data_IF_841897503055
#
_entry.id   IF_841897503055
#
_cell.length_a   1.000
_cell.length_b   1.000
_cell.length_c   1.000
_cell.angle_alpha   90.00
_cell.angle_beta   90.00
_cell.angle_gamma   90.00
#
_symmetry.space_group_name_H-M   'P 1'
#
loop_
_entity.id
_entity.type
_entity.pdbx_description
1 polymer ?
#
# COMPACT_ATOMS: atom_id res chain seq x y z
N UNK A 1 23.72 -3.85 -3.20
CA UNK A 1 22.48 -4.53 -3.73
C UNK A 1 21.92 -4.70 -2.62
N UNK A 2 22.07 -5.14 -1.63
CA UNK A 2 21.83 -5.63 0.26
C UNK A 2 20.94 -4.33 0.05
N UNK A 3 21.71 -3.35 0.55
CA UNK A 3 21.03 -2.12 1.68
C UNK A 3 20.06 -1.31 0.48
N UNK A 4 20.39 -1.47 -0.65
CA UNK A 4 19.34 -1.04 -1.54
C UNK A 4 17.96 -1.64 -1.08
N UNK A 5 17.68 -3.05 -1.22
CA UNK A 5 16.32 -3.94 -1.34
C UNK A 5 15.69 -3.93 0.11
N UNK A 6 16.93 -3.48 0.88
CA UNK A 6 16.56 -3.38 2.84
C UNK A 6 15.70 -1.60 2.82
N UNK A 7 16.26 -0.69 2.38
CA UNK A 7 16.11 0.62 2.06
C UNK A 7 14.60 0.92 1.61
N UNK A 8 14.28 -0.31 0.36
CA UNK A 8 12.81 0.03 -0.54
C UNK A 8 11.97 -0.85 0.43
N UNK A 9 12.37 -2.22 1.49
CA UNK A 9 11.28 -2.77 1.84
C UNK A 9 11.19 -1.26 3.00
N UNK A 10 11.96 -1.12 4.10
CA UNK A 10 11.35 -0.32 4.85
C UNK A 10 11.01 1.10 4.49
N UNK A 11 11.37 1.38 3.67
CA UNK A 11 10.26 2.76 3.02
C UNK A 11 8.76 2.25 2.39
N UNK A 12 8.63 0.81 1.87
CA UNK A 12 7.42 -0.03 2.05
C UNK A 12 6.43 -0.04 2.95
N UNK A 13 7.03 -0.33 4.15
CA UNK A 13 6.61 -0.44 5.22
C UNK A 13 5.86 0.57 6.14
N UNK A 14 6.81 1.92 6.02
CA UNK A 14 6.73 2.99 6.51
C UNK A 14 5.35 3.67 5.66
N UNK A 15 5.22 3.11 4.42
CA UNK A 15 3.91 4.03 3.91
C UNK A 15 2.65 2.88 3.51
N UNK A 16 3.18 1.98 4.20
CA UNK A 16 1.79 0.99 4.54
C UNK A 16 1.24 1.57 5.74
N UNK A 17 1.77 1.62 6.62
CA UNK A 17 1.62 2.46 8.11
C UNK A 17 0.81 3.36 8.19
N UNK A 18 0.70 4.58 7.00
CA UNK A 18 -0.04 5.65 6.53
C UNK A 18 -1.15 5.63 6.25
N UNK A 19 -2.66 6.23 6.99
CA UNK A 19 -3.29 5.89 6.10
C UNK A 19 -3.85 6.67 4.49
N UNK A 20 -4.15 5.93 3.88
CA UNK A 20 -4.05 6.47 2.10
C UNK A 20 -2.80 6.47 1.68
N UNK A 21 -1.86 5.76 1.95
CA UNK A 21 -0.50 5.86 0.96
C UNK A 21 -0.64 3.57 0.93
N UNK A 22 -0.12 3.28 0.36
CA UNK A 22 0.45 1.87 0.03
C UNK A 22 2.09 1.62 -0.28
N UNK A 23 2.54 0.37 0.03
CA UNK A 23 3.53 0.02 -0.19
C UNK A 23 4.03 -0.27 -1.58
N UNK A 24 2.92 -0.93 -2.09
CA UNK A 24 2.68 -0.37 -3.86
C UNK A 24 3.26 0.72 -4.29
N UNK A 25 2.75 2.01 -3.83
CA UNK A 25 2.83 3.05 -4.70
C UNK A 25 4.58 3.29 -4.08
N UNK A 26 4.87 3.01 -3.51
CA UNK A 26 6.71 3.22 -3.26
C UNK A 26 7.43 2.51 -4.12
N UNK A 27 6.48 0.81 -4.32
CA UNK A 27 7.59 -0.01 -5.57
C UNK A 27 7.43 0.53 -6.61
N UNK A 28 6.41 1.18 -7.03
CA UNK A 28 5.97 1.92 -8.02
C UNK A 28 6.95 2.99 -8.49
N UNK A 29 6.83 4.23 -7.44
CA UNK A 29 7.69 5.38 -7.37
C UNK A 29 9.40 5.18 -7.20
N UNK A 30 10.05 4.11 -6.34
CA UNK A 30 11.09 3.72 -6.61
C UNK A 30 11.35 3.51 -7.61
N UNK A 31 10.78 2.94 -8.77
CA UNK A 31 10.98 2.26 -10.08
C UNK A 31 11.38 0.17 -9.64
N UNK A 32 10.84 -0.09 -8.75
CA UNK A 32 11.24 -1.59 -8.80
C UNK A 32 10.05 -2.34 -8.84
N UNK A 33 8.31 -1.73 -8.97
CA UNK A 33 7.31 -2.44 -8.71
C UNK A 33 7.07 -3.46 -10.15
N UNK A 34 7.31 -3.41 -10.95
CA UNK A 34 7.52 -5.06 -11.97
C UNK A 34 8.50 -6.05 -11.37
N UNK A 35 9.76 -5.44 -11.43
CA UNK A 35 10.46 -6.42 -9.95
C UNK A 35 9.87 -7.19 -9.17
N UNK A 36 8.98 -6.47 -8.64
CA UNK A 36 8.14 -6.73 -7.13
C UNK A 36 7.26 -7.68 -7.53
N UNK A 37 6.19 -7.38 -8.53
CA UNK A 37 5.42 -8.37 -9.00
C UNK A 37 5.60 -9.56 -9.73
N UNK A 38 6.90 -9.09 -11.08
CA UNK A 38 7.66 -10.68 -10.93
C UNK A 38 7.90 -11.09 -9.80
N UNK A 39 9.19 -11.21 -9.27
CA UNK A 39 9.86 -12.10 -7.80
C UNK A 39 8.27 -12.55 -7.34
N UNK A 40 7.29 -11.84 -6.67
CA UNK A 40 6.25 -12.96 -6.21
C UNK A 40 5.44 -13.67 -7.28
N UNK A 41 5.38 -13.45 -8.61
CA UNK A 41 5.13 -14.19 -9.52
C UNK A 41 5.77 -15.88 -9.77
N UNK A 42 7.59 -15.34 -9.50
CA UNK A 42 8.32 -16.41 -9.66
C UNK A 42 8.30 -17.39 -8.68
N UNK A 43 8.25 -16.47 -7.61
CA UNK A 43 8.18 -17.80 -6.15
C UNK A 43 7.38 -18.60 -6.52
N UNK A 44 5.69 -18.62 -7.38
CA UNK A 44 4.88 -19.57 -6.92
C UNK A 44 5.05 -19.95 -8.42
N UNK A 45 5.25 -19.51 -9.56
CA UNK A 45 5.25 -20.37 -11.06
C UNK A 45 6.48 -20.56 -11.47
N UNK A 46 7.30 -19.90 -10.88
CA UNK A 46 8.84 -19.41 -12.17
C UNK A 46 9.58 -20.79 -11.78
N UNK A 47 10.49 -21.09 -12.64
CA UNK A 47 11.50 -22.38 -12.89
C UNK A 47 12.39 -22.00 -11.41
N UNK A 48 13.15 -23.70 -11.23
CA UNK A 48 13.83 -23.45 -10.11
C UNK A 48 14.82 -22.04 -9.73
N UNK A 49 15.58 -21.70 -10.84
CA UNK A 49 16.40 -20.58 -10.85
C UNK A 49 15.61 -19.36 -10.53
N UNK A 50 14.68 -19.04 -11.06
CA UNK A 50 13.62 -17.67 -11.25
C UNK A 50 13.15 -17.32 -9.70
N UNK A 51 12.98 -18.90 -9.16
CA UNK A 51 12.52 -19.65 -7.95
C UNK A 51 13.41 -18.42 -6.72
N UNK A 52 14.87 -18.96 -6.85
CA UNK A 52 15.73 -18.79 -5.81
C UNK A 52 15.95 -17.45 -6.03
N UNK A 53 16.08 -16.84 -7.69
CA UNK A 53 16.51 -15.30 -7.14
C UNK A 53 15.74 -14.54 -7.02
N UNK A 54 14.12 -14.92 -7.50
CA UNK A 54 13.22 -14.49 -6.60
C UNK A 54 13.35 -14.41 -5.32
N UNK A 55 13.19 -15.78 -4.68
CA UNK A 55 13.10 -15.19 -3.23
C UNK A 55 14.34 -14.41 -2.25
N UNK A 56 15.36 -14.81 -3.02
CA UNK A 56 16.50 -13.86 -2.23
C UNK A 56 16.61 -12.51 -2.92
N UNK A 57 15.42 -12.36 -3.59
CA UNK A 57 15.19 -10.59 -3.93
C UNK A 57 13.83 -10.17 -2.38
N UNK A 58 13.27 -11.10 -2.74
CA UNK A 58 12.04 -10.74 -1.64
C UNK A 58 12.38 -11.21 0.32
N UNK A 59 12.98 -12.00 -0.24
CA UNK A 59 13.72 -12.19 1.31
C UNK A 59 14.33 -10.67 1.88
N UNK A 60 15.30 -10.01 1.18
CA UNK A 60 15.58 -8.42 1.25
C UNK A 60 15.09 -7.60 1.35
N UNK A 61 13.81 -7.40 0.83
CA UNK A 61 12.90 -6.47 0.93
C UNK A 61 12.21 -6.89 2.19
N UNK A 62 11.68 -8.07 2.53
CA UNK A 62 10.96 -8.35 3.49
C UNK A 62 11.85 -8.06 4.89
N UNK A 63 13.11 -8.66 4.71
CA UNK A 63 13.77 -7.77 6.56
C UNK A 63 13.24 -6.23 5.98
N UNK A 64 14.04 -5.45 5.51
CA UNK A 64 13.71 -3.77 5.43
C UNK A 64 12.04 -3.83 5.89
N UNK A 65 11.14 -4.43 4.89
CA UNK A 65 9.76 -4.40 5.82
C UNK A 65 9.76 -4.61 7.02
N UNK A 66 10.33 -5.47 7.75
CA UNK A 66 9.77 -5.96 9.19
C UNK A 66 10.74 -4.94 9.85
N UNK A 67 11.57 -4.94 9.77
CA UNK A 67 12.29 -3.45 10.71
C UNK A 67 11.55 -2.31 10.22
N UNK A 68 11.33 -2.18 9.31
CA UNK A 68 10.79 -0.91 8.72
C UNK A 68 8.76 -0.49 9.34
N UNK A 69 7.98 -1.87 9.55
CA UNK A 69 7.01 -2.05 10.39
C UNK A 69 6.94 -1.55 11.59
N UNK A 70 7.46 -2.75 11.99
CA UNK A 70 8.03 -3.00 14.19
C UNK A 70 9.04 -1.38 14.12
N UNK A 71 9.57 -0.63 13.29
CA UNK A 71 9.54 1.04 13.76
C UNK A 71 8.73 1.89 13.11
N UNK A 72 8.39 1.72 12.72
CA UNK A 72 6.56 2.52 12.56
C UNK A 72 5.53 2.12 13.47
N UNK A 73 5.44 0.84 13.95
CA UNK A 73 4.61 0.22 15.26
C UNK A 73 5.03 1.40 16.70
N UNK A 74 6.48 1.16 16.89
CA UNK A 74 6.72 1.86 17.83
C UNK A 74 7.32 3.19 18.04
N UNK A 75 7.45 3.48 17.14
CA UNK A 75 7.72 5.37 16.94
C UNK A 75 7.03 6.40 15.89
N UNK A 76 6.45 5.57 14.91
CA UNK A 76 5.03 6.42 14.43
C UNK A 76 4.09 6.69 14.82
N UNK A 77 3.05 5.14 15.39
CA UNK A 77 2.13 5.95 15.97
C UNK A 77 1.95 6.91 17.24
N UNK A 78 2.96 7.12 18.18
CA UNK A 78 2.72 8.51 19.06
C UNK A 78 3.27 9.71 17.89
N UNK A 79 3.91 9.36 16.73
CA UNK A 79 4.45 10.88 16.05
C UNK A 79 3.18 11.12 15.38
N UNK A 80 2.56 9.88 14.75
CA UNK A 80 1.32 9.98 13.75
C UNK A 80 0.10 10.76 14.47
N UNK A 81 -0.19 10.26 15.65
CA UNK A 81 -1.29 11.29 16.23
C UNK A 81 -0.81 12.68 16.57
N UNK A 82 -0.19 12.80 16.82
CA UNK A 82 0.37 14.25 16.96
C UNK A 82 0.96 15.02 16.18
N UNK A 83 1.43 14.25 15.06
CA UNK A 83 1.88 15.34 13.95
C UNK A 83 1.34 14.69 12.39
N UNK A 84 0.36 14.09 12.43
CA UNK A 84 -0.76 13.49 11.43
C UNK A 84 -0.62 14.80 9.87
N UNK A 85 -0.63 15.55 9.84
CA UNK A 85 -0.55 16.94 9.01
C UNK A 85 0.82 17.00 8.37
N UNK A 86 1.91 16.80 9.36
CA UNK A 86 3.14 16.91 8.41
C UNK A 86 3.61 15.62 7.64
N UNK A 87 3.16 14.65 8.54
CA UNK A 87 3.66 13.41 7.69
C UNK A 87 2.38 13.33 6.14
N UNK A 88 1.67 13.93 6.32
CA UNK A 88 0.61 13.66 5.34
C UNK A 88 0.55 14.71 4.34
N UNK A 89 1.45 15.87 4.65
CA UNK A 89 2.40 16.71 3.66
C UNK A 89 3.41 15.96 2.96
N UNK A 90 3.93 15.07 4.04
CA UNK A 90 5.57 14.35 3.45
C UNK A 90 5.22 13.31 2.12
N UNK A 91 4.16 13.10 2.42
CA UNK A 91 3.45 12.14 1.56
C UNK A 91 3.15 12.52 0.51
N UNK A 92 2.44 13.63 0.33
CA UNK A 92 1.90 14.42 -0.78
C UNK A 92 3.09 15.04 -1.58
N UNK A 93 4.00 14.98 -1.01
CA UNK A 93 5.41 15.27 -1.62
C UNK A 93 5.96 13.84 -2.04
N UNK A 94 5.95 12.99 -1.84
CA UNK A 94 6.34 11.71 -2.33
C UNK A 94 5.48 11.85 -3.75
N UNK A 95 4.24 11.79 -3.70
CA UNK A 95 3.24 11.82 -4.96
C UNK A 95 3.46 12.29 -5.81
N UNK A 96 3.63 13.97 -5.62
CA UNK A 96 3.57 14.93 -6.49
C UNK A 96 5.04 14.75 -7.53
N UNK A 97 6.17 14.64 -6.76
CA UNK A 97 7.27 14.50 -7.34
C UNK A 97 7.79 13.10 -7.73
N UNK A 98 6.67 12.68 -7.50
CA UNK A 98 6.79 11.02 -8.57
C UNK A 98 6.10 11.05 -9.72
N UNK A 99 5.46 11.71 -9.91
CA UNK A 99 4.37 11.62 -11.43
C UNK A 99 5.64 12.00 -12.35
N UNK A 100 6.22 13.19 -12.34
CA UNK A 100 6.78 13.52 -13.59
C UNK A 100 8.12 12.24 -13.69
N UNK A 101 8.46 11.79 -12.41
CA UNK A 101 9.45 10.95 -12.76
C UNK A 101 9.23 9.38 -13.69
N UNK A 102 8.18 9.24 -13.05
CA UNK A 102 7.31 7.90 -13.41
C UNK A 102 7.14 7.83 -15.01
N UNK A 103 6.65 9.56 -15.26
CA UNK A 103 6.07 9.99 -16.87
C UNK A 103 7.37 9.81 -17.80
N UNK A 104 8.21 9.70 -17.40
CA UNK A 104 10.02 9.80 -17.97
C UNK A 104 9.89 8.60 -17.95
N UNK A 105 9.98 7.54 -16.73
CA UNK A 105 10.49 6.62 -16.65
C UNK A 105 9.41 5.61 -18.07
N UNK A 106 8.28 5.80 -17.95
CA UNK A 106 7.23 5.05 -18.94
C UNK A 106 6.54 5.92 -19.99
N UNK A 107 7.41 6.58 -20.50
CA UNK A 107 7.32 7.82 -21.76
C UNK A 107 6.87 6.89 -23.09
N UNK A 108 7.24 5.55 -23.19
CA UNK A 108 6.66 4.53 -24.19
C UNK A 108 5.63 4.43 -24.33
N UNK A 109 4.96 3.93 -22.88
CA UNK A 109 3.66 3.73 -22.54
C UNK A 109 2.67 5.11 -22.59
N UNK A 110 3.25 6.12 -22.43
CA UNK A 110 2.23 7.21 -22.22
C UNK A 110 1.90 8.12 -23.47
N UNK A 111 3.37 8.47 -24.26
CA UNK A 111 3.47 9.29 -25.54
C UNK A 111 2.73 8.38 -26.52
N UNK A 112 1.82 9.65 -27.74
CA UNK A 112 0.88 8.86 -28.63
C UNK A 112 -0.05 8.08 -27.98
N UNK A 113 -0.47 7.88 -26.48
CA UNK A 113 -1.88 6.71 -26.34
C UNK A 113 -2.27 7.90 -25.05
N UNK A 114 -2.63 8.65 -25.77
CA UNK A 114 -3.34 9.98 -24.49
C UNK A 114 -4.82 9.80 -24.34
N UNK A 115 -5.51 8.42 -25.54
CA UNK A 115 -7.05 7.94 -25.56
C UNK A 115 -6.72 7.06 -24.45
N UNK A 116 -5.78 6.53 -23.54
CA UNK A 116 -5.71 5.60 -22.50
C UNK A 116 -6.01 6.39 -20.63
N UNK A 117 -5.58 8.18 -21.24
CA UNK A 117 -6.54 9.06 -19.82
C UNK A 117 -7.31 8.66 -18.92
N UNK A 118 -8.39 7.85 -20.00
CA UNK A 118 -9.95 7.65 -19.52
C UNK A 118 -9.67 6.33 -18.06
N UNK A 119 -8.64 5.64 -18.19
CA UNK A 119 -8.25 4.47 -17.60
C UNK A 119 -7.49 5.47 -15.93
N UNK A 120 -6.72 6.46 -16.23
CA UNK A 120 -6.37 7.56 -14.84
C UNK A 120 -7.88 8.10 -14.43
N UNK A 121 -8.79 8.70 -15.13
CA UNK A 121 -9.91 9.04 -14.92
C UNK A 121 -10.39 7.61 -13.60
N UNK A 122 -10.21 6.43 -14.46
CA UNK A 122 -11.54 5.24 -13.53
C UNK A 122 -10.44 5.21 -11.98
N UNK A 123 -9.00 5.24 -12.39
CA UNK A 123 -8.31 5.04 -10.74
C UNK A 123 -8.32 6.32 -10.24
N UNK A 124 -8.66 7.68 -10.61
CA UNK A 124 -8.69 8.38 -9.62
C UNK A 124 -10.01 8.05 -9.01
N UNK A 125 -11.01 7.77 -9.54
CA UNK A 125 -12.81 7.67 -8.93
C UNK A 125 -12.42 6.53 -8.45
N UNK A 126 -11.68 5.51 -8.16
CA UNK A 126 -11.83 4.34 -8.09
C UNK A 126 -11.42 4.90 -6.22
N UNK A 127 -10.42 5.27 -6.26
CA UNK A 127 -9.98 5.79 -4.69
C UNK A 127 -10.60 6.83 -3.90
N UNK A 128 -11.47 7.62 -4.78
CA UNK A 128 -12.18 8.63 -4.13
C UNK A 128 -13.26 8.43 -3.75
N UNK A 129 -13.89 6.79 -4.38
CA UNK A 129 -15.36 6.31 -3.84
C UNK A 129 -14.76 5.71 -2.47
N UNK A 130 -13.46 4.79 -2.56
CA UNK A 130 -13.02 4.11 -1.19
C UNK A 130 -12.79 5.13 -0.31
N UNK A 131 -12.69 6.16 -0.38
CA UNK A 131 -12.05 7.13 0.72
C UNK A 131 -13.33 7.52 1.03
N UNK A 132 -14.15 7.66 0.10
CA UNK A 132 -15.55 8.41 0.86
C UNK A 132 -16.62 7.78 1.16
N UNK A 133 -16.47 6.52 1.39
CA UNK A 133 -17.31 5.33 1.40
C UNK A 133 -16.30 4.96 2.64
N UNK A 134 -15.26 4.93 3.25
CA UNK A 134 -14.80 4.95 4.41
C UNK A 134 -15.43 5.51 5.70
N UNK A 135 -15.99 4.81 6.89
CA UNK A 135 -16.59 4.70 7.98
C UNK A 135 -15.58 5.55 8.56
N UNK A 136 -15.97 6.74 9.21
CA UNK A 136 -15.28 7.74 10.02
C UNK A 136 -14.89 6.58 11.43
N UNK A 137 -13.42 6.56 11.90
CA UNK A 137 -13.30 6.29 13.08
C UNK A 137 -13.65 6.69 14.33
N UNK A 138 -14.87 5.62 15.22
CA UNK A 138 -15.57 6.36 16.10
C UNK A 138 -17.21 5.96 15.81
N UNK A 139 -17.84 5.92 14.29
CA UNK A 139 -18.90 5.31 14.00
C UNK A 139 -19.28 3.91 14.53
N UNK A 140 -20.22 3.47 15.41
CA UNK A 140 -20.69 2.67 16.25
C UNK A 140 -20.71 1.09 15.40
N UNK A 141 -20.81 0.89 13.96
CA UNK A 141 -20.60 0.26 12.87
C UNK A 141 -19.19 -0.88 13.02
N UNK A 142 -18.48 -0.43 13.82
CA UNK A 142 -17.11 -1.20 13.72
C UNK A 142 -17.10 -2.23 15.41
N UNK A 143 -18.01 -1.99 16.11
CA UNK A 143 -18.14 -2.04 17.44
C UNK A 143 -18.87 -3.06 17.61
N UNK A 144 -19.50 -3.51 16.88
CA UNK A 144 -20.80 -4.46 16.89
C UNK A 144 -20.24 -6.24 16.68
N UNK A 145 -19.01 -6.32 15.68
CA UNK A 145 -18.63 -7.72 15.24
C UNK A 145 -17.88 -8.51 16.09
N UNK A 146 -18.63 -9.20 16.97
CA UNK A 146 -17.71 -10.24 18.18
C UNK A 146 -17.50 -11.33 17.01
N UNK A 147 -15.83 -11.50 17.27
CA UNK A 147 -15.45 -12.47 16.86
C UNK A 147 -15.61 -14.10 17.75
N UNK A 148 -16.15 -13.80 18.52
CA UNK A 148 -16.21 -15.07 19.64
C UNK A 148 -16.58 -16.49 18.97
N UNK A 149 -17.46 -16.18 17.87
CA UNK A 149 -18.20 -17.19 17.13
C UNK A 149 -17.82 -17.38 16.03
N UNK A 150 -17.01 -17.73 15.26
CA UNK A 150 -16.53 -17.73 13.93
C UNK A 150 -18.17 -18.76 13.24
N UNK A 151 -18.87 -18.24 12.94
CA UNK A 151 -19.63 -18.67 11.94
C UNK A 151 -19.39 -18.48 10.41
N UNK A 152 -19.56 -19.63 9.61
CA UNK A 152 -19.34 -20.10 8.36
C UNK A 152 -19.76 -18.86 7.30
N UNK A 153 -20.59 -17.94 7.53
CA UNK A 153 -20.95 -16.81 6.58
C UNK A 153 -19.89 -15.99 7.53
N UNK A 154 -19.98 -15.26 8.46
CA UNK A 154 -18.53 -14.60 8.92
C UNK A 154 -17.18 -15.35 8.57
N UNK A 155 -16.84 -15.99 8.41
CA UNK A 155 -15.70 -16.69 7.82
C UNK A 155 -15.49 -16.60 6.78
N UNK A 156 -16.53 -16.77 5.62
CA UNK A 156 -16.31 -16.40 4.31
C UNK A 156 -16.53 -15.00 4.07
N UNK A 157 -17.17 -14.57 4.80
CA UNK A 157 -16.99 -12.72 4.52
C UNK A 157 -15.69 -11.88 5.01
N UNK A 158 -14.98 -12.60 6.30
CA UNK A 158 -13.65 -11.82 6.61
C UNK A 158 -12.44 -12.72 5.23
N UNK A 159 -12.49 -14.02 5.07
CA UNK A 159 -12.00 -14.28 3.86
C UNK A 159 -11.92 -13.76 2.59
N UNK A 160 -13.51 -12.97 2.20
CA UNK A 160 -13.81 -12.23 0.87
C UNK A 160 -12.73 -10.89 0.94
N UNK A 161 -13.18 -10.40 2.01
CA UNK A 161 -12.30 -9.19 2.58
C UNK A 161 -11.19 -9.14 2.82
N UNK A 162 -10.58 -10.30 3.73
CA UNK A 162 -8.71 -10.07 3.30
C UNK A 162 -8.38 -10.34 2.15
N UNK A 163 -9.11 -10.70 0.81
CA UNK A 163 -8.90 -10.91 -0.26
C UNK A 163 -8.54 -9.58 -0.70
N UNK A 164 -9.70 -8.73 -0.87
CA UNK A 164 -10.05 -7.97 -1.65
C UNK A 164 -8.74 -7.00 -0.95
N UNK A 165 -8.81 -6.42 0.76
CA UNK A 165 -7.88 -5.76 0.82
C UNK A 165 -6.03 -6.04 0.36
N UNK A 166 -6.02 -6.82 0.40
CA UNK A 166 -4.90 -7.32 -0.08
C UNK A 166 -4.64 -7.36 -1.53
N UNK A 167 -5.55 -7.18 -2.34
CA UNK A 167 -5.10 -7.11 -3.10
C UNK A 167 -5.18 -5.63 -3.66
N UNK A 168 -5.87 -4.93 -3.12
CA UNK A 168 -5.68 -2.93 -2.95
C UNK A 168 -4.59 -2.45 -2.91
N UNK A 169 -4.07 -3.23 -1.86
CA UNK A 169 -2.18 -3.21 -0.90
C UNK A 169 -0.94 -3.09 -1.92
N UNK A 170 -1.31 -4.61 -2.74
CA UNK A 170 -0.55 -4.35 -4.03
C UNK A 170 -0.67 -3.86 -4.93
N UNK A 171 -1.79 -2.53 -5.36
CA UNK A 171 -1.81 -2.18 -6.16
C UNK A 171 -1.15 -0.37 -5.63
N UNK A 172 -0.44 0.23 -6.53
CA UNK A 172 -0.15 1.79 -6.73
C UNK A 172 -1.35 2.64 -6.13
N UNK A 173 -1.40 3.11 -5.12
CA UNK A 173 -2.24 4.54 -4.62
C UNK A 173 -3.53 3.79 -3.52
N UNK A 174 -3.91 3.00 -3.42
CA UNK A 174 -4.74 1.93 -2.45
C UNK A 174 -4.41 1.34 -1.16
N UNK A 175 -4.52 2.06 -0.03
CA UNK A 175 -3.98 1.12 1.15
C UNK A 175 -5.21 -0.05 1.85
N UNK A 176 -4.66 -1.02 2.11
CA UNK A 176 -5.44 -2.66 2.51
C UNK A 176 -5.98 -1.98 3.59
N UNK A 177 -5.31 -0.85 4.34
CA UNK A 177 -6.14 -1.07 5.99
C UNK A 177 -7.57 -0.57 5.66
N UNK A 178 -7.97 0.84 4.83
CA UNK A 178 -8.57 1.26 4.62
C UNK A 178 -9.62 1.01 3.68
N UNK A 179 -9.62 -0.21 3.46
CA UNK A 179 -10.92 -0.97 3.12
C UNK A 179 -10.95 -2.16 4.28
N UNK A 180 -10.17 -2.42 4.81
CA UNK A 180 -10.35 -3.12 5.90
C UNK A 180 -11.36 -2.54 7.21
N UNK A 181 -10.89 -1.00 7.33
CA UNK A 181 -11.95 -0.26 7.66
C UNK A 181 -13.41 -0.07 7.35
N UNK A 182 -13.63 0.32 6.26
CA UNK A 182 -14.65 0.39 5.32
C UNK A 182 -15.85 -0.74 5.40
N UNK A 183 -14.89 -2.22 5.62
CA UNK A 183 -15.68 -3.57 5.56
C UNK A 183 -15.66 -3.66 7.11
N UNK A 184 -15.18 -3.00 8.07
CA UNK A 184 -15.19 -2.98 9.46
C UNK A 184 -14.86 -4.11 10.08
N UNK A 185 -13.73 -4.56 10.03
CA UNK A 185 -12.88 -5.47 10.15
C UNK A 185 -11.40 -5.48 10.59
N UNK A 186 -11.25 -3.80 10.06
CA UNK A 186 -9.63 -3.12 10.66
C UNK A 186 -9.18 -4.19 12.72
N UNK A 187 -10.29 -3.34 12.77
CA UNK A 187 -10.48 -3.03 14.47
C UNK A 187 -10.18 -4.77 15.15
N UNK A 188 -11.12 -5.35 14.48
CA UNK A 188 -11.54 -6.80 14.72
C UNK A 188 -10.45 -7.42 14.60
N UNK A 189 -9.76 -7.70 13.70
CA UNK A 189 -8.63 -8.34 13.13
C UNK A 189 -7.47 -8.13 14.18
N UNK A 190 -7.38 -6.94 13.80
CA UNK A 190 -6.09 -5.84 14.79
C UNK A 190 -6.21 -6.62 16.50
N UNK A 191 -7.28 -6.78 16.72
CA UNK A 191 -7.62 -7.12 18.35
C UNK A 191 -7.26 -9.00 18.52
N UNK A 192 -8.14 -9.78 17.39
CA UNK A 192 -7.43 -11.13 17.42
C UNK A 192 -6.11 -11.36 17.03
N UNK A 193 -5.63 -10.71 16.18
CA UNK A 193 -3.90 -10.92 15.58
C UNK A 193 -3.53 -10.96 17.96
N UNK A 194 -3.83 -9.36 18.57
CA UNK A 194 -3.02 -9.57 19.46
C UNK A 194 -3.20 -9.95 20.51
N UNK A 195 -4.38 -10.47 20.37
CA UNK A 195 -5.35 -11.70 21.92
C UNK A 195 -4.31 -13.51 21.25
N UNK A 196 -4.05 -12.99 20.16
CA UNK A 196 -3.02 -14.70 19.71
C UNK A 196 -1.88 -14.10 20.40
N UNK A 197 -1.19 -13.17 19.47
CA UNK A 197 0.12 -12.96 21.07
C UNK A 197 0.28 -13.08 22.14
N UNK A 198 -0.60 -12.74 22.56
CA UNK A 198 -0.84 -12.71 23.83
C UNK A 198 -1.38 -14.38 24.53
N UNK A 199 -0.95 -15.54 23.63
CA UNK A 199 -1.06 -16.80 23.55
C UNK A 199 -2.52 -17.00 24.20
N UNK A 200 -3.46 -16.66 23.62
CA UNK A 200 -5.49 -16.52 23.65
C UNK A 200 -5.96 -17.37 21.83
N UNK A 201 -5.67 -18.61 22.25
CA UNK A 201 -5.80 -19.36 20.99
C UNK A 201 -6.92 -19.47 20.34
N UNK A 202 -8.03 -18.57 21.23
CA UNK A 202 -9.65 -18.98 20.82
C UNK A 202 -9.83 -18.01 19.33
N UNK A 203 -9.02 -17.06 19.12
CA UNK A 203 -9.20 -15.91 18.01
C UNK A 203 -8.07 -16.76 16.79
N UNK A 204 -7.36 -17.41 17.15
CA UNK A 204 -6.42 -18.51 16.20
C UNK A 204 -7.29 -18.60 14.53
N UNK A 205 -8.42 -19.59 14.69
CA UNK A 205 -8.99 -19.91 13.45
C UNK A 205 -9.41 -18.58 12.89
N UNK A 206 -9.67 -17.64 13.49
CA UNK A 206 -9.99 -16.48 12.65
C UNK A 206 -9.09 -15.77 12.05
N UNK A 207 -7.66 -15.95 12.58
CA UNK A 207 -6.48 -15.01 12.23
C UNK A 207 -6.21 -15.99 10.66
N UNK A 208 -6.16 -17.62 10.72
CA UNK A 208 -6.16 -18.63 9.68
C UNK A 208 -6.82 -18.55 8.69
N UNK A 209 -8.30 -17.87 8.91
CA UNK A 209 -8.96 -17.57 7.50
C UNK A 209 -9.04 -16.57 6.91
N UNK A 210 -8.51 -15.05 7.93
CA UNK A 210 -8.05 -13.58 7.58
C UNK A 210 -6.92 -13.97 6.38
N UNK A 211 -6.01 -14.97 7.20
CA UNK A 211 -4.59 -15.59 6.23
C UNK A 211 -4.87 -16.19 5.22
N UNK A 212 -5.60 -17.37 5.02
CA UNK A 212 -5.77 -17.87 4.02
C UNK A 212 -6.06 -16.62 2.70
N UNK A 213 -6.94 -15.68 3.02
CA UNK A 213 -8.28 -14.95 2.70
C UNK A 213 -6.81 -13.96 2.15
N UNK A 214 -5.66 -13.86 2.86
CA UNK A 214 -4.50 -13.10 2.22
C UNK A 214 -3.66 -13.17 0.99
N UNK A 215 -3.46 -14.56 1.58
CA UNK A 215 -2.79 -15.82 0.65
C UNK A 215 -3.37 -15.63 -1.12
N UNK A 216 -4.68 -15.74 -0.83
CA UNK A 216 -5.36 -16.03 -1.84
C UNK A 216 -5.49 -14.64 -2.59
N UNK A 217 -5.69 -13.55 -2.12
CA UNK A 217 -5.72 -12.62 -2.67
C UNK A 217 -4.60 -11.78 -3.26
N UNK A 218 -3.17 -12.31 -2.78
CA UNK A 218 -1.84 -11.73 -3.35
C UNK A 218 -1.85 -12.94 -4.60
N UNK A 219 -2.60 -14.26 -4.71
CA UNK A 219 -2.49 -15.02 -5.64
C UNK A 219 -3.01 -14.67 -6.78
N UNK A 220 -4.27 -14.14 -7.02
CA UNK A 220 -4.77 -13.47 -7.96
C UNK A 220 -4.28 -12.34 -8.63
N UNK A 221 -4.48 -11.58 -7.49
CA UNK A 221 -3.93 -9.90 -7.82
C UNK A 221 -2.62 -10.19 -8.45
N UNK A 222 -1.63 -10.95 -7.83
CA UNK A 222 -0.07 -10.78 -8.83
C UNK A 222 -0.35 -11.58 -10.09
N UNK A 223 -0.84 -12.54 -10.00
CA UNK A 223 -1.33 -12.82 -11.71
C UNK A 223 -1.64 -11.68 -12.73
N UNK A 224 -3.13 -11.03 -12.15
CA UNK A 224 -3.57 -10.23 -12.81
C UNK A 224 -3.22 -8.89 -13.22
N UNK A 225 -2.39 -8.80 -12.14
CA UNK A 225 -1.58 -7.15 -12.55
C UNK A 225 -0.25 -7.53 -13.18
N UNK A 226 0.29 -8.69 -13.28
CA UNK A 226 1.41 -9.37 -14.33
C UNK A 226 0.73 -9.07 -15.65
N UNK A 227 -0.28 -9.90 -15.86
CA UNK A 227 -0.99 -9.68 -17.21
C UNK A 227 -1.41 -8.87 -17.85
N UNK A 228 -2.03 -7.38 -16.74
CA UNK A 228 -2.20 -5.96 -17.18
C UNK A 228 -0.84 -5.58 -17.93
N UNK A 229 0.06 -5.60 -17.03
CA UNK A 229 1.60 -5.08 -17.01
C UNK A 229 2.19 -5.28 -18.71
N UNK A 230 2.02 -6.98 -18.73
CA UNK A 230 2.59 -7.33 -20.05
C UNK A 230 1.94 -7.50 -21.56
N UNK A 231 0.46 -7.34 -21.31
CA UNK A 231 -0.30 -7.35 -22.58
C UNK A 231 -1.06 -5.54 -22.65
N UNK A 232 -1.51 -4.31 -21.53
CA UNK A 232 -2.22 -3.92 -21.44
C UNK A 232 -0.85 -2.52 -21.08
N UNK A 233 0.08 -2.62 -20.94
CA UNK A 233 0.70 -1.37 -20.18
C UNK A 233 0.42 -0.39 -20.01
N UNK A 234 0.45 0.46 -21.32
CA UNK A 234 -0.62 1.62 -21.42
C UNK A 234 -1.65 1.76 -20.24
N UNK A 235 -2.47 0.82 -20.76
CA UNK A 235 -3.93 1.48 -20.06
C UNK A 235 -3.72 0.91 -18.58
N UNK A 236 -2.51 -0.11 -17.76
CA UNK A 236 -2.34 -0.45 -16.44
C UNK A 236 -1.26 1.02 -15.71
N UNK A 237 -0.51 1.85 -16.59
CA UNK A 237 -0.02 2.80 -16.49
C UNK A 237 -0.74 4.38 -15.94
N UNK A 238 -1.75 4.23 -17.28
CA UNK A 238 -2.63 5.03 -16.92
C UNK A 238 -3.62 5.23 -15.72
N UNK A 239 -3.70 3.77 -15.42
CA UNK A 239 -4.63 3.31 -14.08
C UNK A 239 -4.00 3.92 -13.23
N UNK A 240 -2.46 3.10 -12.76
CA UNK A 240 -1.54 3.10 -11.60
C UNK A 240 -1.87 4.89 -11.27
N UNK A 241 -1.49 5.79 -12.54
CA UNK A 241 -1.29 7.34 -12.56
C UNK A 241 -2.61 7.52 -11.67
N UNK A 242 -3.18 7.58 -12.62
CA UNK A 242 -4.82 7.50 -11.49
C UNK A 242 -5.21 7.22 -10.24
N UNK A 243 -4.77 6.02 -10.07
CA UNK A 243 -5.09 5.57 -8.70
C UNK A 243 -3.94 6.50 -7.56
N UNK A 244 -2.61 6.96 -7.81
CA UNK A 244 -1.70 7.99 -7.18
C UNK A 244 -2.09 9.21 -6.98
N UNK A 245 -2.96 9.70 -7.87
CA UNK A 245 -3.57 10.94 -7.84
C UNK A 245 -4.46 10.94 -7.19
N UNK A 246 -5.32 9.89 -7.49
CA UNK A 246 -6.40 9.94 -6.26
C UNK A 246 -6.17 9.33 -4.93
N UNK A 247 -4.97 9.18 -4.26
CA UNK A 247 -4.22 8.90 -3.36
C UNK A 247 -4.39 10.26 -2.73
N UNK A 248 -3.99 11.28 -3.15
CA UNK A 248 -4.05 12.81 -2.77
C UNK A 248 -5.12 12.96 -1.51
N UNK A 249 -6.04 12.66 -2.40
CA UNK A 249 -7.77 12.86 -1.59
C UNK A 249 -7.12 12.05 -0.42
N UNK A 250 -7.22 10.45 -0.60
CA UNK A 250 -7.01 9.54 0.43
C UNK A 250 -6.09 10.26 1.75
N UNK A 251 -5.29 10.98 1.59
CA UNK A 251 -4.00 11.08 2.20
C UNK A 251 -4.63 12.69 3.02
N UNK A 252 -5.00 13.25 2.27
CA UNK A 252 -6.02 14.51 2.58
C UNK A 252 -7.14 13.85 3.97
N UNK A 253 -8.02 13.31 3.69
CA UNK A 253 -8.62 12.50 4.62
C UNK A 253 -8.05 11.85 5.33
N UNK A 254 -6.88 11.27 5.27
CA UNK A 254 -6.05 10.27 6.60
C UNK A 254 -6.38 10.43 7.69
N UNK A 255 -6.40 11.76 8.33
CA UNK A 255 -6.71 12.17 9.45
C UNK A 255 -8.02 11.90 10.51
N UNK A 256 -8.83 12.31 9.61
CA UNK A 256 -10.42 11.31 9.78
C UNK A 256 -10.26 9.87 10.32
N UNK A 257 -9.68 9.70 9.88
CA UNK A 257 -9.15 7.63 9.89
C UNK A 257 -8.53 7.52 11.36
N UNK A 258 -8.01 7.99 11.88
CA UNK A 258 -7.20 7.69 13.18
C UNK A 258 -8.10 7.48 13.95
N UNK A 259 -7.95 6.40 15.76
CA UNK A 259 -8.34 6.35 16.77
C UNK A 259 -9.35 7.40 17.08
N UNK A 260 -8.82 8.46 17.42
CA UNK A 260 -9.23 9.61 17.86
C UNK A 260 -9.16 10.99 16.39
N UNK A 261 -10.22 11.08 15.67
CA UNK A 261 -10.20 11.53 14.61
C UNK A 261 -10.31 13.34 14.64
N UNK A 262 -9.30 13.66 13.62
CA UNK A 262 -9.14 15.27 13.30
C UNK A 262 -10.07 15.35 12.01
N UNK A 263 -9.96 16.77 12.06
CA UNK A 263 -10.64 17.26 10.92
C UNK A 263 -9.50 16.76 8.99
N UNK A 264 -10.09 17.10 8.39
CA UNK A 264 -9.01 16.69 7.15
C UNK A 264 -8.60 17.57 7.14
N UNK A 265 -7.18 17.20 6.26
CA UNK A 265 -6.26 18.12 5.74
C UNK A 265 -6.94 19.49 5.41
N UNK A 266 -6.23 20.83 5.64
CA UNK A 266 -6.96 21.57 4.61
C UNK A 266 -5.11 22.34 4.15
N UNK A 267 -5.60 24.29 3.81
CA UNK A 267 -4.45 24.70 3.54
C UNK A 267 -3.61 25.19 4.56
N UNK A 268 -4.01 25.42 5.68
CA UNK A 268 -3.64 25.61 7.13
C UNK A 268 -3.16 24.60 7.55
N UNK A 269 -3.57 23.41 7.72
CA UNK A 269 -2.97 22.50 8.40
C UNK A 269 -1.63 21.60 7.59
N UNK A 270 -1.67 22.71 6.08
CA UNK A 270 -0.77 21.63 5.05
C UNK A 270 0.21 22.18 5.28
N UNK A 271 1.89 21.81 5.58
CA UNK A 271 3.32 21.98 5.67
C UNK A 271 3.92 21.72 4.87
N UNK A 272 4.34 23.08 4.16
CA UNK A 272 5.15 23.06 2.67
C UNK A 272 6.78 22.27 3.17
N UNK A 273 6.86 22.86 4.01
CA UNK A 273 8.98 22.20 4.50
C UNK A 273 8.48 21.04 4.49
N UNK A 274 7.53 19.92 5.09
CA UNK A 274 7.68 18.56 5.00
C UNK A 274 7.37 17.94 3.63
N UNK A 275 6.55 18.95 2.73
CA UNK A 275 5.93 18.33 1.60
C UNK A 275 7.50 18.89 0.59
N UNK A 276 8.13 19.43 0.97
CA UNK A 276 9.60 19.86 0.02
C UNK A 276 10.50 18.89 0.44
N UNK A 277 10.23 18.46 1.67
CA UNK A 277 11.50 17.47 2.35
C UNK A 277 10.79 15.69 1.72
N UNK A 278 9.44 15.39 1.39
CA UNK A 278 9.06 14.53 0.72
C UNK A 278 9.12 14.27 -0.21
N UNK A 279 9.24 15.78 -1.11
CA UNK A 279 9.86 15.70 -2.67
C UNK A 279 11.04 15.57 -3.11
N UNK A 280 12.01 16.24 -1.64
CA UNK A 280 13.54 15.79 -1.73
C UNK A 280 13.90 14.62 -1.65
N UNK A 281 13.28 13.74 -0.48
CA UNK A 281 13.66 12.45 -0.48
C UNK A 281 13.37 11.30 -1.55
N UNK A 282 12.64 11.43 -2.65
CA UNK A 282 12.42 11.15 -3.99
C UNK A 282 13.46 11.49 -4.88
N UNK A 283 13.75 12.68 -5.09
CA UNK A 283 14.79 12.74 -5.98
C UNK A 283 15.88 12.30 -5.49
N UNK A 284 16.36 12.35 -4.42
CA UNK A 284 17.21 12.05 -3.66
C UNK A 284 17.65 10.10 -4.52
N UNK A 285 16.66 9.69 -3.62
CA UNK A 285 16.80 8.24 -4.07
C UNK A 285 16.35 7.81 -5.52
N UNK A 286 15.99 8.88 -6.40
CA UNK A 286 16.30 8.56 -7.78
C UNK A 286 17.51 8.82 -8.62
N UNK A 287 18.07 9.88 -7.43
CA UNK A 287 19.70 10.01 -8.02
C UNK A 287 20.46 8.99 -7.55
N UNK A 288 20.44 8.72 -6.25
CA UNK A 288 20.96 7.36 -5.62
C UNK A 288 20.98 5.93 -6.67
N UNK A 289 19.81 5.94 -7.34
CA UNK A 289 19.05 4.55 -7.75
C UNK A 289 20.09 4.72 -9.44
N UNK A 290 20.04 5.65 -9.83
CA UNK A 290 20.81 6.05 -11.41
C UNK A 290 22.24 5.58 -11.09
N UNK A 291 22.85 6.30 -9.95
CA UNK A 291 24.08 6.38 -9.76
C UNK A 291 24.78 4.66 -9.57
N UNK A 292 23.92 4.06 -8.97
CA UNK A 292 24.30 2.66 -8.19
C UNK A 292 24.09 1.85 -9.96
N UNK A 293 22.72 1.94 -10.55
CA UNK A 293 22.72 1.54 -12.11
C UNK A 293 24.15 1.69 -12.67
N UNK A 294 24.64 2.85 -12.90
CA UNK A 294 25.63 3.11 -13.85
C UNK A 294 27.09 3.03 -13.07
N UNK A 295 27.14 2.24 -12.48
CA UNK A 295 28.75 1.27 -11.42
C UNK A 295 28.72 0.06 -11.78
N UNK A 296 27.37 -0.52 -11.81
CA UNK A 296 27.80 -1.95 -12.28
C UNK A 296 27.35 -2.02 -13.51
#
# INVERSE_FOLDING_TARGET
>A
MYIINFIRGFCMALADSVPGVSGGTIAFILGFYDKFINSLSNVISGRKEEKIEAFKFLFKLGIGWVVGFVSSVLFLTSIFDKEIYKISSLFIGFIIFAIPIIIKEEKSSIINKYKNIFFSIIGICIVVLITYFNPVAGSDSAAGMSLDRLTLGLGAYIFVVAMIAISAMVLPGISGSTLLLIFGLYAPIMNAVKEVLKFNFDYLLVCFVFGFGVLFGILITIKGVKYLLSNYRSQTIYLILGLMLGSIYAVFMGPTSLEVPKPPMNLHTFNIIFFIIGGGIILLLQKLKYYLENKN
#
